data_IF_274593202093
#
_entry.id   IF_274593202093
#
_cell.length_a   1.000
_cell.length_b   1.000
_cell.length_c   1.000
_cell.angle_alpha   90.00
_cell.angle_beta   90.00
_cell.angle_gamma   90.00
#
_symmetry.space_group_name_H-M   'P 1'
#
loop_
_entity.id
_entity.type
_entity.pdbx_description
1 polymer ?
#
# COMPACT_ATOMS: atom_id res chain seq x y z
N UNK A 1 -19.26 -9.40 -13.10
CA UNK A 1 -18.68 -8.77 -12.28
C UNK A 1 -17.43 -8.78 -11.79
N UNK A 2 -16.29 -8.26 -12.33
CA UNK A 2 -15.25 -8.74 -12.16
C UNK A 2 -14.22 -7.39 -12.25
N UNK A 3 -14.38 -6.31 -12.79
CA UNK A 3 -13.10 -5.12 -12.96
C UNK A 3 -12.32 -4.68 -12.11
N UNK A 4 -13.27 -4.47 -10.79
CA UNK A 4 -12.58 -3.89 -9.67
C UNK A 4 -11.93 -5.04 -9.30
N UNK A 5 -12.54 -5.66 -8.69
CA UNK A 5 -12.01 -6.91 -7.87
C UNK A 5 -10.68 -7.72 -7.96
N UNK A 6 -10.87 -7.83 -9.75
CA UNK A 6 -9.09 -8.32 -10.56
C UNK A 6 -8.49 -7.16 -11.00
N UNK A 7 -8.99 -6.08 -10.54
CA UNK A 7 -7.38 -4.85 -10.53
C UNK A 7 -7.08 -4.62 -9.08
N UNK A 8 -7.62 -5.02 -8.21
CA UNK A 8 -7.27 -5.12 -6.35
C UNK A 8 -6.71 -6.37 -6.45
N UNK A 9 -7.06 -7.67 -7.30
CA UNK A 9 -6.04 -9.39 -6.99
C UNK A 9 -4.90 -8.54 -7.87
N UNK A 10 -4.69 -7.52 -9.24
CA UNK A 10 -3.39 -7.61 -9.38
C UNK A 10 -2.66 -6.72 -8.94
N UNK A 11 -3.30 -5.61 -8.34
CA UNK A 11 -2.12 -4.85 -7.25
C UNK A 11 -1.78 -5.05 -5.87
N UNK A 12 -1.00 -5.56 -5.65
CA UNK A 12 -0.98 -6.49 -4.11
C UNK A 12 -1.25 -4.81 -3.29
N UNK A 13 -0.47 -3.92 -3.66
CA UNK A 13 -0.31 -2.64 -3.24
C UNK A 13 -1.64 -2.05 -2.62
N UNK A 14 -2.48 -1.91 -3.99
CA UNK A 14 -3.61 -1.24 -3.63
C UNK A 14 -4.21 -2.46 -2.75
N UNK A 15 -4.86 -3.65 -2.47
CA UNK A 15 -4.92 -4.69 -1.62
C UNK A 15 -4.73 -4.10 -0.10
N UNK A 16 -3.61 -3.60 0.20
CA UNK A 16 -2.74 -3.57 1.16
C UNK A 16 -3.46 -1.64 1.73
N UNK A 17 -3.47 -0.79 0.90
CA UNK A 17 -4.44 0.50 0.60
C UNK A 17 -6.00 0.69 1.62
N UNK A 18 -6.53 -0.43 0.28
CA UNK A 18 -7.76 -0.28 0.69
C UNK A 18 -7.88 -1.00 2.39
N UNK A 19 -7.49 -2.49 2.79
CA UNK A 19 -7.55 -2.71 4.53
C UNK A 19 -6.76 -1.72 4.90
N UNK A 20 -5.79 -0.85 4.83
CA UNK A 20 -5.41 0.19 5.53
C UNK A 20 -6.37 1.27 5.76
N UNK A 21 -7.10 1.33 4.82
CA UNK A 21 -8.51 2.33 4.84
C UNK A 21 -9.26 2.46 5.63
N UNK A 22 -9.46 0.94 5.84
CA UNK A 22 -11.11 0.29 6.36
C UNK A 22 -10.52 0.42 7.82
N UNK A 23 -9.00 0.07 8.25
CA UNK A 23 -8.46 -0.26 9.83
C UNK A 23 -8.79 1.36 10.31
N UNK A 24 -8.45 2.23 9.37
CA UNK A 24 -8.01 4.18 9.52
C UNK A 24 -9.37 4.68 10.13
N UNK A 25 -10.54 4.29 9.54
CA UNK A 25 -11.72 4.71 9.38
C UNK A 25 -12.02 3.91 10.76
N UNK A 26 -12.00 2.56 11.01
CA UNK A 26 -12.47 1.99 12.26
C UNK A 26 -11.97 2.21 13.48
N UNK A 27 -10.58 2.52 13.37
CA UNK A 27 -9.77 2.96 14.35
C UNK A 27 -10.11 5.12 15.27
N UNK A 28 -10.72 5.70 14.09
CA UNK A 28 -11.09 7.18 14.04
C UNK A 28 -12.66 7.02 14.79
N UNK A 29 -13.26 5.96 14.34
CA UNK A 29 -14.64 5.76 14.73
C UNK A 29 -14.76 5.51 16.42
N UNK A 30 -13.41 4.48 16.72
CA UNK A 30 -13.52 4.14 17.87
C UNK A 30 -12.77 5.44 19.39
N UNK A 31 -11.82 6.26 18.40
CA UNK A 31 -11.69 7.55 18.91
C UNK A 31 -12.58 8.75 19.19
N UNK A 32 -13.35 8.53 17.97
CA UNK A 32 -14.42 9.31 18.01
C UNK A 32 -15.81 9.32 19.39
N UNK A 33 -15.94 8.05 19.22
CA UNK A 33 -16.77 6.83 20.12
C UNK A 33 -16.07 7.28 21.94
N UNK A 34 -15.05 7.59 22.17
CA UNK A 34 -14.42 7.76 23.47
C UNK A 34 -13.99 9.47 23.52
N UNK A 35 -14.73 10.07 22.87
CA UNK A 35 -15.00 11.62 23.01
C UNK A 35 -13.89 12.19 23.08
N UNK A 36 -12.58 11.86 22.95
CA UNK A 36 -11.04 12.29 22.26
C UNK A 36 -11.40 13.48 20.86
N UNK A 37 -11.16 14.74 20.88
CA UNK A 37 -10.99 15.33 20.01
C UNK A 37 -10.04 15.06 19.67
N UNK A 38 -9.54 14.45 18.47
CA UNK A 38 -8.53 14.63 17.38
C UNK A 38 -8.57 15.48 16.28
N UNK A 39 -8.28 16.32 16.21
CA UNK A 39 -8.45 17.12 15.02
C UNK A 39 -8.78 16.76 13.59
N UNK A 40 -9.51 16.26 12.88
CA UNK A 40 -9.49 15.90 12.11
C UNK A 40 -8.89 15.79 10.67
N UNK A 41 -8.36 16.75 10.71
CA UNK A 41 -7.30 17.45 10.09
C UNK A 41 -5.59 16.49 9.76
N UNK A 42 -5.74 16.12 11.00
CA UNK A 42 -4.52 15.07 10.52
C UNK A 42 -4.55 13.84 10.60
N UNK A 43 -6.14 13.69 10.65
CA UNK A 43 -5.83 11.96 10.33
C UNK A 43 -6.64 12.27 8.59
N UNK A 44 -7.19 13.39 8.37
CA UNK A 44 -7.30 13.76 6.91
C UNK A 44 -5.84 13.45 6.14
N UNK A 45 -4.56 14.19 6.54
CA UNK A 45 -3.72 14.34 6.15
C UNK A 45 -2.55 13.45 6.16
N UNK A 46 -2.61 12.82 7.40
CA UNK A 46 -1.85 10.98 7.28
C UNK A 46 -2.72 10.02 6.08
N UNK A 47 -3.79 10.12 6.19
CA UNK A 47 -4.17 9.30 4.67
C UNK A 47 -3.86 9.84 3.49
N UNK A 48 -4.18 10.97 3.26
CA UNK A 48 -3.76 11.47 1.51
C UNK A 48 -2.07 11.46 2.08
N UNK A 49 -0.99 11.99 2.87
CA UNK A 49 0.03 11.71 2.61
C UNK A 49 0.92 10.38 2.40
N UNK A 50 -0.09 9.30 3.22
CA UNK A 50 -0.28 7.77 2.77
C UNK A 50 -0.51 7.46 1.57
N UNK A 51 -1.16 7.58 0.63
CA UNK A 51 -1.57 7.05 -0.45
C UNK A 51 -0.84 7.87 -1.61
N UNK A 52 -0.15 9.06 -0.72
CA UNK A 52 0.86 9.80 -1.92
C UNK A 52 1.75 9.57 -2.06
N UNK A 53 2.40 8.58 -0.68
CA UNK A 53 4.06 8.29 -0.68
C UNK A 53 3.56 6.34 -1.41
N UNK A 54 2.81 6.32 -0.89
CA UNK A 54 2.45 4.23 -1.83
C UNK A 54 1.93 4.73 -2.99
N UNK A 55 1.70 5.81 -3.71
CA UNK A 55 2.20 5.86 -5.27
C UNK A 55 3.14 6.28 -5.81
N UNK A 56 3.96 6.51 -5.02
CA UNK A 56 4.92 7.33 -4.93
C UNK A 56 6.02 5.65 -5.13
N UNK A 57 6.02 4.75 -4.42
CA UNK A 57 6.77 3.18 -3.88
C UNK A 57 6.32 2.22 -4.77
N UNK A 58 5.20 2.66 -5.69
CA UNK A 58 4.53 1.40 -6.68
C UNK A 58 5.14 2.20 -7.61
N UNK A 59 5.50 3.07 -7.93
CA UNK A 59 5.96 4.05 -9.42
C UNK A 59 7.45 3.01 -9.07
N UNK A 60 8.19 3.17 -8.22
CA UNK A 60 9.74 2.94 -7.39
C UNK A 60 9.68 1.33 -7.51
N UNK A 61 8.35 0.69 -7.41
CA UNK A 61 8.58 -0.71 -7.27
C UNK A 61 8.75 -1.68 -8.62
N UNK A 62 7.74 -0.80 -9.34
CA UNK A 62 7.72 -0.89 -10.98
C UNK A 62 8.85 -1.45 -11.63
N UNK A 63 9.88 -0.51 -11.31
CA UNK A 63 11.31 -0.43 -11.53
C UNK A 63 12.75 -1.43 -11.15
N UNK A 64 12.05 -2.55 -9.99
CA UNK A 64 12.35 -3.89 -9.94
C UNK A 64 12.87 -4.73 -10.87
N UNK A 65 13.68 -4.04 -11.46
CA UNK A 65 14.42 -5.26 -12.13
C UNK A 65 14.89 -6.89 -11.97
N UNK A 66 14.46 -7.44 -13.40
CA UNK A 66 14.98 -8.86 -13.11
C UNK A 66 16.04 -9.44 -12.23
N UNK A 67 15.75 -10.10 -11.27
CA UNK A 67 16.86 -10.63 -10.69
C UNK A 67 18.28 -11.34 -12.11
N UNK A 68 19.24 -10.93 -11.86
CA UNK A 68 20.00 -11.09 -12.52
C UNK A 68 20.63 -12.60 -12.55
N UNK A 69 20.23 -13.40 -13.09
CA UNK A 69 20.14 -14.88 -13.20
C UNK A 69 21.79 -15.02 -13.17
N UNK A 70 23.19 -15.09 -11.98
CA UNK A 70 24.65 -15.32 -12.01
C UNK A 70 24.32 -17.09 -12.93
N UNK A 71 24.10 -16.94 -14.28
CA UNK A 71 24.47 -18.32 -14.92
C UNK A 71 26.77 -18.35 -14.25
N UNK A 72 26.37 -19.44 -12.97
CA UNK A 72 27.77 -19.91 -12.95
C UNK A 72 28.57 -21.27 -13.89
N UNK A 73 28.53 -21.57 -14.59
CA UNK A 73 29.12 -22.39 -15.01
C UNK A 73 30.93 -22.02 -15.35
N UNK A 74 31.65 -22.87 -14.27
CA UNK A 74 33.20 -22.59 -14.58
C UNK A 74 33.34 -24.13 -15.15
N UNK A 75 33.06 -23.81 -16.37
CA UNK A 75 34.03 -25.31 -17.61
C UNK A 75 35.05 -25.53 -16.75
N UNK A 76 34.39 -27.36 -16.76
CA UNK A 76 35.92 -28.43 -16.79
C UNK A 76 37.39 -27.98 -15.97
N UNK A 77 37.66 -28.34 -14.88
CA UNK A 77 38.88 -29.54 -14.63
C UNK A 77 38.61 -31.05 -14.84
#
# INVERSE_FOLDING_TARGET
SGSISDFVENHPTIKILALSFLLLIGFTLIIEGLHQHIPKGYIYFAMAFSVFVEMLNLKLRKKKTEPIKLRQEIPGE
#
